data_IF_727403296091
#
_entry.id   IF_727403296091
#
_cell.length_a   1.000
_cell.length_b   1.000
_cell.length_c   1.000
_cell.angle_alpha   90.00
_cell.angle_beta   90.00
_cell.angle_gamma   90.00
#
_symmetry.space_group_name_H-M   'P 1'
#
loop_
_entity.id
_entity.type
_entity.pdbx_description
1 polymer ?
#
# COMPACT_ATOMS: atom_id res chain seq x y z
N UNK A 1 10.55 -57.23 -16.29
CA UNK A 1 11.64 -55.72 -17.35
C UNK A 1 10.89 -54.86 -16.28
N UNK A 2 11.70 -54.02 -15.55
CA UNK A 2 11.42 -52.87 -14.62
C UNK A 2 11.78 -51.26 -15.50
N UNK A 3 11.05 -50.49 -15.47
CA UNK A 3 10.82 -48.99 -16.24
C UNK A 3 11.62 -48.15 -15.59
N UNK A 4 12.52 -47.18 -16.34
CA UNK A 4 13.11 -45.99 -15.37
C UNK A 4 12.35 -45.31 -14.24
N UNK A 5 12.54 -45.20 -13.10
CA UNK A 5 11.87 -44.54 -12.13
C UNK A 5 11.47 -45.35 -11.51
N UNK A 6 11.31 -46.37 -11.53
CA UNK A 6 10.81 -47.36 -10.85
C UNK A 6 11.64 -48.16 -9.90
N UNK A 7 11.51 -48.85 -8.85
CA UNK A 7 12.39 -49.98 -8.06
C UNK A 7 11.78 -50.93 -8.33
N UNK A 8 11.52 -52.21 -8.07
CA UNK A 8 11.49 -53.93 -7.67
C UNK A 8 11.59 -54.28 -6.52
N UNK A 9 11.16 -54.79 -5.75
CA UNK A 9 11.02 -55.05 -4.33
C UNK A 9 10.73 -56.90 -4.85
N UNK A 10 11.75 -57.46 -4.85
CA UNK A 10 11.48 -58.62 -5.19
C UNK A 10 11.59 -59.67 -3.36
N UNK A 11 10.44 -60.32 -3.58
CA UNK A 11 10.30 -61.05 -2.26
C UNK A 11 10.16 -62.82 -2.66
N UNK A 12 10.83 -63.87 -2.25
CA UNK A 12 11.15 -65.01 -2.02
C UNK A 12 10.53 -65.95 -0.82
N UNK A 13 9.30 -66.59 -1.45
CA UNK A 13 8.57 -66.97 -0.18
C UNK A 13 7.92 -66.03 0.72
N UNK A 14 7.25 -64.88 0.49
CA UNK A 14 7.40 -63.65 1.07
C UNK A 14 8.34 -63.01 2.32
N UNK A 15 9.37 -63.55 2.07
CA UNK A 15 10.68 -62.18 2.76
C UNK A 15 10.91 -61.07 1.27
N UNK A 16 11.66 -60.41 1.92
CA UNK A 16 12.47 -59.02 1.07
C UNK A 16 13.67 -60.28 0.63
N UNK A 17 13.96 -60.32 -0.43
CA UNK A 17 15.01 -60.66 -1.20
C UNK A 17 15.91 -59.88 -1.57
N UNK A 18 15.79 -58.57 -2.57
CA UNK A 18 16.46 -57.78 -3.28
C UNK A 18 15.49 -56.76 -3.52
N UNK A 19 16.47 -55.59 -3.60
CA UNK A 19 15.65 -54.64 -4.37
C UNK A 19 16.69 -54.56 -5.87
N UNK A 20 15.49 -54.54 -7.10
CA UNK A 20 15.98 -54.45 -7.74
C UNK A 20 16.01 -52.91 -8.86
N UNK A 21 17.04 -52.32 -9.64
CA UNK A 21 17.18 -51.10 -10.73
C UNK A 21 16.14 -51.19 -11.65
N UNK A 22 16.26 -50.05 -12.28
CA UNK A 22 15.74 -50.45 -14.00
C UNK A 22 16.51 -51.04 -14.47
N UNK A 23 15.87 -52.04 -15.56
CA UNK A 23 16.39 -53.01 -16.51
C UNK A 23 15.88 -54.24 -16.83
N UNK A 24 16.57 -55.20 -17.70
CA UNK A 24 16.03 -56.44 -17.89
C UNK A 24 16.72 -57.56 -16.14
N UNK A 25 15.59 -57.77 -15.50
CA UNK A 25 16.05 -58.87 -14.46
C UNK A 25 15.20 -59.97 -14.61
N UNK A 26 16.14 -61.31 -14.55
CA UNK A 26 15.50 -62.30 -14.32
C UNK A 26 15.01 -63.10 -12.93
N UNK A 27 14.32 -63.26 -12.82
CA UNK A 27 13.80 -64.19 -11.46
C UNK A 27 12.41 -65.40 -11.34
N UNK A 28 12.89 -66.07 -10.73
CA UNK A 28 11.67 -67.27 -10.29
C UNK A 28 10.46 -67.16 -10.71
N UNK A 29 9.91 -68.23 -11.22
CA UNK A 29 8.66 -67.70 -11.55
C UNK A 29 7.71 -68.10 -10.04
N UNK A 30 6.79 -67.59 -9.90
CA UNK A 30 5.19 -67.79 -8.77
C UNK A 30 5.34 -69.38 -8.60
N UNK A 31 5.16 -69.78 -7.53
CA UNK A 31 5.07 -69.11 -5.95
C UNK A 31 6.56 -68.94 -5.55
N UNK A 32 7.80 -69.44 -5.89
CA UNK A 32 8.85 -68.88 -5.18
C UNK A 32 8.99 -67.51 -5.23
N UNK A 33 8.87 -66.79 -6.39
CA UNK A 33 9.41 -65.37 -5.94
C UNK A 33 8.01 -64.30 -6.73
N UNK A 34 7.80 -63.11 -6.43
CA UNK A 34 6.70 -62.11 -6.28
C UNK A 34 7.74 -61.09 -6.35
N UNK A 35 7.00 -60.00 -6.95
CA UNK A 35 7.18 -58.72 -7.21
C UNK A 35 7.01 -57.93 -7.00
N UNK A 36 6.79 -56.66 -6.52
CA UNK A 36 5.95 -55.45 -6.53
C UNK A 36 7.19 -54.47 -6.75
N UNK A 37 6.51 -53.37 -8.00
CA UNK A 37 6.89 -52.23 -8.47
C UNK A 37 6.53 -51.22 -7.92
N UNK A 38 7.34 -50.49 -7.57
CA UNK A 38 7.22 -49.09 -6.70
C UNK A 38 7.71 -47.51 -7.60
N UNK A 39 7.37 -46.84 -8.00
CA UNK A 39 7.69 -45.86 -8.80
C UNK A 39 8.07 -44.34 -7.74
N UNK A 40 9.26 -44.68 -7.69
CA UNK A 40 10.02 -43.43 -6.96
C UNK A 40 10.49 -42.25 -7.49
N UNK A 41 10.65 -42.20 -8.87
CA UNK A 41 10.29 -40.57 -9.98
C UNK A 41 9.14 -40.25 -9.75
N UNK A 42 7.69 -40.88 -9.53
CA UNK A 42 6.65 -40.21 -9.41
C UNK A 42 6.20 -39.11 -8.66
N UNK A 43 5.79 -37.91 -8.29
CA UNK A 43 5.44 -37.04 -7.17
C UNK A 43 4.35 -37.40 -7.29
N UNK A 44 3.63 -37.92 -6.04
CA UNK A 44 2.14 -38.17 -5.80
C UNK A 44 1.63 -36.97 -4.92
N UNK A 45 0.53 -36.62 -5.14
CA UNK A 45 -0.24 -35.65 -4.55
C UNK A 45 -1.43 -36.30 -3.20
N UNK A 46 -1.57 -35.50 -1.99
CA UNK A 46 -2.37 -35.94 -1.03
C UNK A 46 -3.42 -34.60 -1.50
N UNK A 47 -4.56 -34.85 -1.33
CA UNK A 47 -5.52 -33.85 -1.21
C UNK A 47 -6.53 -33.78 0.21
N UNK A 48 -6.29 -33.11 0.90
CA UNK A 48 -6.98 -33.23 2.52
C UNK A 48 -7.66 -31.78 2.56
N UNK A 49 -8.81 -32.79 2.83
CA UNK A 49 -10.17 -31.52 3.41
C UNK A 49 -10.95 -31.45 2.11
N UNK A 50 -10.40 -32.08 0.81
CA UNK A 50 -10.80 -31.90 -0.48
C UNK A 50 -10.89 -32.94 -1.54
N UNK A 51 -11.75 -33.47 -2.06
CA UNK A 51 -11.64 -34.43 -3.30
C UNK A 51 -12.04 -33.80 -4.76
N UNK A 52 -10.46 -34.29 -5.94
CA UNK A 52 -10.42 -33.73 -6.82
C UNK A 52 -10.84 -32.13 -7.27
N UNK A 53 -11.58 -31.45 -6.33
CA UNK A 53 -12.15 -30.14 -6.79
C UNK A 53 -12.13 -29.54 -5.41
N UNK A 54 -11.59 -28.02 -5.24
CA UNK A 54 -12.09 -27.25 -4.16
C UNK A 54 -13.17 -27.49 -3.51
N UNK A 55 -14.22 -27.58 -4.61
CA UNK A 55 -15.48 -27.46 -4.34
C UNK A 55 -16.26 -28.84 -3.33
N UNK A 56 -16.11 -29.88 -3.11
CA UNK A 56 -16.05 -30.66 -3.07
C UNK A 56 -15.49 -31.54 -1.48
N UNK A 57 -16.41 -30.23 -0.47
CA UNK A 57 -15.61 -30.43 0.57
C UNK A 57 -15.81 -31.79 1.58
N UNK A 58 -14.55 -32.07 1.84
CA UNK A 58 -14.86 -33.51 3.06
C UNK A 58 -14.93 -32.33 4.87
N UNK A 59 -15.40 -31.86 5.48
CA UNK A 59 -15.73 -31.52 6.33
C UNK A 59 -15.00 -32.07 7.68
N UNK A 60 -15.17 -33.38 7.69
CA UNK A 60 -14.43 -34.39 9.04
C UNK A 60 -13.15 -33.73 8.55
N UNK A 61 -12.44 -33.61 7.28
CA UNK A 61 -10.89 -33.69 7.78
C UNK A 61 -10.63 -32.39 7.19
N UNK A 62 -11.09 -31.15 7.02
CA UNK A 62 -11.04 -29.80 6.52
C UNK A 62 -11.14 -28.96 7.98
N UNK A 63 -12.52 -28.99 8.96
CA UNK A 63 -12.23 -28.66 9.96
C UNK A 63 -11.09 -28.73 11.40
N UNK A 64 -11.07 -28.01 11.53
CA UNK A 64 -9.56 -27.98 12.58
C UNK A 64 -9.61 -26.68 13.64
N UNK A 65 -9.54 -26.82 15.23
CA UNK A 65 -9.84 -26.40 16.21
C UNK A 65 -8.26 -25.27 16.15
N UNK A 66 -8.34 -24.26 16.43
CA UNK A 66 -7.41 -22.63 16.53
C UNK A 66 -6.60 -23.17 17.98
N UNK A 67 -5.55 -22.28 18.23
CA UNK A 67 -5.43 -22.15 19.55
C UNK A 67 -6.01 -21.01 20.45
N UNK A 68 -6.81 -19.95 19.75
CA UNK A 68 -7.71 -19.24 20.13
C UNK A 68 -9.24 -19.75 20.24
N UNK A 69 -9.22 -21.06 20.28
CA UNK A 69 -10.81 -22.12 20.59
C UNK A 69 -11.72 -21.48 19.40
N UNK A 70 -11.35 -21.08 17.85
CA UNK A 70 -11.56 -20.61 16.38
C UNK A 70 -11.92 -21.95 15.54
N UNK A 71 -12.67 -22.39 14.95
CA UNK A 71 -12.63 -23.39 14.14
C UNK A 71 -12.63 -22.70 12.67
N UNK A 72 -11.41 -23.42 11.81
CA UNK A 72 -11.25 -22.75 10.58
C UNK A 72 -11.80 -24.00 9.59
N UNK A 73 -11.49 -23.76 8.40
CA UNK A 73 -12.24 -24.94 7.18
C UNK A 73 -10.89 -24.38 6.30
N UNK A 74 -10.12 -25.74 6.84
CA UNK A 74 -8.53 -25.22 5.87
C UNK A 74 -8.39 -26.79 5.18
N UNK A 75 -8.23 -26.41 3.62
CA UNK A 75 -7.87 -27.02 2.42
C UNK A 75 -6.44 -27.27 1.98
N UNK A 76 -5.95 -28.19 2.00
CA UNK A 76 -4.84 -28.40 1.91
C UNK A 76 -4.02 -29.53 0.61
N UNK A 77 -2.83 -29.41 0.11
CA UNK A 77 -2.19 -30.46 -1.01
C UNK A 77 -0.98 -31.02 0.08
N UNK A 78 -0.58 -31.83 -0.40
CA UNK A 78 0.73 -32.52 0.26
C UNK A 78 1.25 -33.03 -1.12
N UNK A 79 2.42 -32.85 -1.52
CA UNK A 79 3.25 -33.89 -2.27
C UNK A 79 4.32 -34.14 -2.08
N UNK A 80 4.32 -35.71 -2.04
CA UNK A 80 5.56 -36.37 -1.47
C UNK A 80 6.36 -37.60 -2.86
N UNK A 81 6.90 -37.72 -2.53
CA UNK A 81 7.76 -38.62 -3.23
C UNK A 81 7.95 -39.79 -2.36
N UNK A 82 8.29 -41.23 -3.00
CA UNK A 82 8.86 -42.37 -2.16
C UNK A 82 10.73 -42.38 -2.23
N UNK A 83 11.75 -42.76 -0.95
CA UNK A 83 12.59 -42.59 -1.39
C UNK A 83 13.32 -43.92 -1.51
N UNK A 84 12.47 -44.37 -0.50
CA UNK A 84 12.97 -46.30 -0.16
C UNK A 84 11.89 -46.91 -0.54
N UNK A 85 12.17 -47.83 -1.38
CA UNK A 85 10.79 -48.56 -1.81
C UNK A 85 10.75 -50.29 -0.98
N UNK A 86 11.89 -50.38 -0.18
CA UNK A 86 11.39 -51.62 0.77
C UNK A 86 10.45 -51.22 2.09
N UNK A 87 11.15 -49.10 2.49
CA UNK A 87 10.30 -49.58 3.91
C UNK A 87 9.09 -48.75 3.40
N UNK A 88 8.45 -48.55 1.99
CA UNK A 88 6.88 -48.34 1.80
C UNK A 88 6.42 -49.16 1.79
N UNK A 89 7.01 -50.20 1.33
CA UNK A 89 6.36 -51.77 0.93
C UNK A 89 6.20 -52.57 2.50
N UNK A 90 7.09 -52.88 3.32
CA UNK A 90 7.19 -53.81 4.38
C UNK A 90 6.85 -52.93 5.39
N UNK A 91 6.76 -51.72 5.87
CA UNK A 91 6.81 -50.75 7.08
C UNK A 91 5.15 -50.63 7.11
N UNK A 92 4.68 -50.27 6.38
CA UNK A 92 3.48 -50.00 6.11
C UNK A 92 2.08 -50.29 5.31
N UNK A 93 1.06 -51.26 6.14
CA UNK A 93 0.16 -51.85 5.27
C UNK A 93 -0.53 -51.38 3.99
N UNK A 94 -0.85 -49.96 4.27
CA UNK A 94 -1.36 -49.20 3.38
C UNK A 94 -0.78 -47.47 3.69
N UNK A 95 0.38 -47.43 2.89
CA UNK A 95 1.21 -46.18 2.43
C UNK A 95 0.47 -45.37 2.67
N UNK A 96 -0.35 -44.75 1.59
CA UNK A 96 -1.45 -43.72 1.18
C UNK A 96 -1.98 -43.33 1.66
N UNK A 97 -2.72 -44.52 2.63
CA UNK A 97 -3.71 -43.66 3.74
C UNK A 97 -2.87 -43.50 5.02
N UNK A 98 -1.84 -43.73 5.19
CA UNK A 98 -1.70 -43.68 6.67
C UNK A 98 0.04 -42.02 6.20
N UNK A 99 0.11 -41.72 4.76
CA UNK A 99 0.12 -40.41 4.54
C UNK A 99 -0.82 -39.76 5.00
N UNK A 100 -1.76 -39.98 4.42
CA UNK A 100 -2.76 -39.32 4.65
C UNK A 100 -3.67 -38.77 5.79
N UNK A 101 -3.48 -39.81 6.97
CA UNK A 101 -3.49 -39.97 8.64
C UNK A 101 -2.31 -38.95 9.06
N UNK A 102 -1.23 -39.52 8.82
CA UNK A 102 -0.02 -38.73 9.16
C UNK A 102 -0.05 -36.68 8.70
N UNK A 103 -0.49 -36.45 7.41
CA UNK A 103 -0.61 -35.46 7.02
C UNK A 103 -1.64 -34.23 7.67
N UNK A 104 -2.99 -35.14 7.96
CA UNK A 104 -4.26 -34.34 8.67
C UNK A 104 -3.94 -34.55 10.23
N UNK A 105 -3.11 -35.43 11.07
CA UNK A 105 -2.88 -35.26 12.55
C UNK A 105 -1.47 -34.10 12.46
N UNK A 106 -0.74 -33.93 11.37
CA UNK A 106 0.61 -33.03 11.21
C UNK A 106 -0.21 -31.91 11.63
N UNK A 107 -1.03 -31.59 10.64
CA UNK A 107 -1.42 -30.46 10.04
C UNK A 107 -2.54 -29.89 11.18
N UNK A 108 -3.44 -30.66 11.61
CA UNK A 108 -4.05 -30.41 13.30
C UNK A 108 -3.26 -29.50 14.40
N UNK A 109 -1.97 -30.57 14.73
CA UNK A 109 -1.26 -30.19 15.62
C UNK A 109 -0.54 -28.36 15.58
N UNK A 110 -0.01 -28.49 14.09
CA UNK A 110 0.75 -27.11 13.67
C UNK A 110 -0.82 -26.50 13.88
N UNK A 111 -2.09 -26.49 13.41
CA UNK A 111 -2.87 -25.18 13.42
C UNK A 111 -3.53 -25.05 14.84
N UNK A 112 -3.48 -25.99 15.38
CA UNK A 112 -3.90 -26.20 17.32
C UNK A 112 -2.98 -25.20 17.70
N UNK A 113 -1.71 -25.12 17.47
CA UNK A 113 -0.61 -24.25 18.21
C UNK A 113 -0.71 -22.86 17.52
N UNK A 114 -1.42 -22.54 16.91
CA UNK A 114 -1.66 -21.26 15.74
C UNK A 114 -2.64 -20.46 16.00
N UNK A 115 -2.49 -19.10 15.86
CA UNK A 115 -3.87 -17.94 16.04
C UNK A 115 -4.47 -17.89 14.89
N UNK A 116 -6.00 -17.51 14.67
CA UNK A 116 -6.92 -18.26 13.73
C UNK A 116 -6.46 -16.69 12.93
N UNK A 117 -5.93 -15.68 13.48
CA UNK A 117 -5.15 -14.17 12.51
C UNK A 117 -4.07 -15.00 11.29
N UNK A 118 -2.82 -15.63 11.95
CA UNK A 118 -1.79 -15.88 11.23
C UNK A 118 -2.77 -17.00 10.72
N UNK A 119 -3.08 -18.14 10.48
CA UNK A 119 -3.41 -18.88 9.76
C UNK A 119 -4.44 -18.34 8.30
N UNK A 120 -5.05 -17.55 8.51
CA UNK A 120 -5.66 -16.87 7.66
C UNK A 120 -5.26 -16.10 6.44
N UNK A 121 -4.41 -14.63 7.25
CA UNK A 121 -3.56 -13.76 6.57
C UNK A 121 -2.08 -13.38 6.80
N UNK A 122 -1.48 -13.76 7.62
CA UNK A 122 -0.34 -13.72 8.09
C UNK A 122 0.99 -14.49 7.68
N UNK A 123 0.80 -15.88 7.63
CA UNK A 123 1.85 -16.52 7.94
C UNK A 123 1.45 -18.08 7.34
N UNK A 124 0.54 -18.16 6.00
CA UNK A 124 0.30 -19.71 5.56
C UNK A 124 1.23 -20.07 5.42
N UNK A 125 2.57 -19.47 4.57
CA UNK A 125 3.94 -20.23 4.31
C UNK A 125 4.90 -20.96 5.19
N UNK A 126 4.51 -20.09 6.54
CA UNK A 126 5.23 -20.81 7.71
C UNK A 126 4.56 -21.72 8.08
N UNK A 127 3.31 -22.00 8.10
CA UNK A 127 2.41 -22.98 8.86
C UNK A 127 2.88 -23.97 8.04
N UNK A 128 2.57 -23.94 6.68
CA UNK A 128 2.79 -25.41 5.62
C UNK A 128 4.61 -25.86 5.65
N UNK A 129 5.42 -24.85 6.10
CA UNK A 129 7.00 -25.82 6.06
C UNK A 129 7.18 -26.34 7.53
N UNK A 130 6.12 -25.47 8.86
CA UNK A 130 6.64 -26.09 9.95
C UNK A 130 5.51 -27.60 9.95
N UNK A 131 3.98 -27.51 8.96
CA UNK A 131 3.79 -29.02 8.94
C UNK A 131 4.35 -30.07 8.26
N UNK A 132 5.17 -29.72 7.10
CA UNK A 132 5.60 -30.27 6.20
C UNK A 132 7.08 -30.82 7.37
N UNK A 133 7.83 -29.80 7.41
CA UNK A 133 9.00 -30.75 8.38
C UNK A 133 8.05 -31.61 10.00
N UNK A 134 6.87 -31.28 10.69
CA UNK A 134 6.49 -32.14 11.49
C UNK A 134 6.06 -33.67 10.79
N UNK A 135 5.28 -33.63 9.31
CA UNK A 135 5.14 -34.97 8.85
C UNK A 135 6.54 -35.93 8.69
N UNK A 136 7.85 -34.43 8.35
CA UNK A 136 8.58 -35.22 7.63
C UNK A 136 8.89 -36.65 9.03
N UNK A 137 9.35 -36.03 10.03
CA UNK A 137 9.74 -36.08 11.44
C UNK A 137 9.02 -37.72 11.73
N UNK A 138 7.55 -37.30 11.55
CA UNK A 138 6.74 -38.74 11.67
C UNK A 138 7.03 -39.53 10.69
N UNK A 139 7.33 -39.06 9.07
CA UNK A 139 7.46 -40.42 8.44
C UNK A 139 8.71 -41.10 8.54
N UNK A 140 9.55 -40.32 9.08
CA UNK A 140 10.92 -40.98 9.44
C UNK A 140 10.86 -41.85 10.82
N UNK A 141 10.20 -41.39 11.91
CA UNK A 141 9.67 -42.01 13.01
C UNK A 141 9.16 -43.35 12.70
N UNK A 142 7.92 -43.55 11.57
CA UNK A 142 7.60 -44.53 11.36
C UNK A 142 8.69 -45.36 10.11
N UNK A 143 9.79 -45.12 9.87
CA UNK A 143 9.96 -45.94 8.60
C UNK A 143 9.43 -46.01 7.66
N UNK A 144 8.46 -45.03 7.05
CA UNK A 144 7.81 -45.04 5.89
C UNK A 144 8.06 -45.20 4.39
N UNK A 145 9.60 -44.70 4.12
CA UNK A 145 10.18 -44.36 3.38
C UNK A 145 9.72 -43.20 2.54
N UNK A 146 9.17 -42.37 2.91
CA UNK A 146 8.20 -41.21 2.17
C UNK A 146 8.57 -39.95 2.43
N UNK A 147 9.17 -39.39 1.58
CA UNK A 147 9.80 -37.78 1.71
C UNK A 147 8.78 -36.67 1.13
N UNK A 148 8.34 -36.23 2.10
CA UNK A 148 7.39 -35.10 1.67
C UNK A 148 8.26 -33.41 1.34
N UNK A 149 7.61 -33.51 -0.53
CA UNK A 149 8.26 -32.68 -0.99
C UNK A 149 8.04 -30.81 -0.76
N UNK A 150 6.64 -30.62 -0.79
CA UNK A 150 5.66 -29.32 -0.50
C UNK A 150 4.71 -30.14 -0.02
N UNK A 151 3.79 -28.95 0.92
CA UNK A 151 2.79 -28.73 1.67
C UNK A 151 1.87 -27.46 1.12
N UNK A 152 0.92 -27.57 0.76
CA UNK A 152 0.34 -25.91 -0.11
C UNK A 152 -1.12 -26.04 0.70
N UNK A 153 -1.43 -24.70 1.27
CA UNK A 153 -2.75 -24.55 1.65
C UNK A 153 -3.20 -23.83 0.68
N UNK A 154 -4.38 -24.56 0.41
CA UNK A 154 -5.22 -24.06 -0.89
C UNK A 154 -6.20 -23.31 -0.11
N UNK A 155 -6.96 -23.74 0.51
CA UNK A 155 -8.37 -22.61 1.11
C UNK A 155 -7.59 -22.82 2.55
N UNK A 156 -8.08 -21.53 3.18
CA UNK A 156 -8.49 -21.29 4.70
C UNK A 156 -9.50 -20.27 4.93
N UNK A 157 -10.34 -20.79 5.67
CA UNK A 157 -11.70 -19.91 5.51
C UNK A 157 -12.41 -20.47 7.03
N UNK A 158 -13.07 -19.21 7.85
CA UNK A 158 -14.12 -19.39 9.17
C UNK A 158 -14.90 -20.48 7.99
N UNK A 159 -15.44 -21.08 9.32
CA UNK A 159 -16.97 -22.03 8.73
C UNK A 159 -17.95 -21.11 8.16
N UNK A 160 -18.80 -21.64 7.26
CA UNK A 160 -19.87 -20.48 6.56
C UNK A 160 -20.80 -19.97 6.96
N UNK A 161 -20.77 -20.74 8.67
CA UNK A 161 -21.99 -20.00 9.12
C UNK A 161 -21.61 -19.31 9.82
N UNK A 162 -20.36 -18.71 10.37
CA UNK A 162 -19.84 -17.51 10.63
C UNK A 162 -19.18 -16.65 10.17
N UNK A 163 -18.57 -17.24 9.12
CA UNK A 163 -17.85 -15.96 7.67
C UNK A 163 -18.66 -14.13 7.52
N UNK A 164 -19.77 -14.18 7.73
CA UNK A 164 -20.63 -12.69 7.42
C UNK A 164 -20.34 -12.35 8.93
N UNK A 165 -19.93 -12.08 10.29
CA UNK A 165 -19.46 -12.15 11.15
C UNK A 165 -18.40 -11.78 11.50
N UNK A 166 -17.33 -12.90 10.77
CA UNK A 166 -15.77 -12.65 10.45
C UNK A 166 -15.42 -11.19 9.62
N UNK A 167 -16.01 -11.19 8.67
CA UNK A 167 -16.11 -10.41 7.12
C UNK A 167 -16.19 -8.92 7.72
N UNK A 168 -17.56 -8.53 9.13
CA UNK A 168 -17.69 -7.49 9.56
C UNK A 168 -16.99 -6.79 10.69
N UNK A 169 -16.30 -8.26 11.18
CA UNK A 169 -15.64 -7.56 12.41
C UNK A 169 -14.09 -7.47 11.54
N UNK A 170 -13.44 -7.50 10.57
CA UNK A 170 -12.32 -7.46 9.50
C UNK A 170 -12.67 -6.27 9.30
N UNK A 171 -13.88 -5.46 8.49
CA UNK A 171 -14.02 -4.77 7.73
C UNK A 171 -14.41 -3.60 9.51
N UNK A 172 -14.65 -3.61 10.43
CA UNK A 172 -14.75 -2.63 11.68
C UNK A 172 -13.29 -2.59 11.56
N UNK A 173 -12.38 -3.43 11.98
CA UNK A 173 -10.85 -3.18 12.31
C UNK A 173 -10.35 -2.47 10.98
N UNK A 174 -10.42 -2.44 9.79
CA UNK A 174 -9.84 -1.91 8.94
C UNK A 174 -10.31 -0.35 8.95
N UNK A 175 -11.72 -0.05 9.17
CA UNK A 175 -12.25 1.20 9.01
C UNK A 175 -12.06 2.01 10.33
N UNK A 176 -11.82 1.21 11.49
CA UNK A 176 -10.92 1.90 12.89
C UNK A 176 -9.34 2.36 12.10
N UNK A 177 -8.93 1.76 11.85
CA UNK A 177 -7.54 1.82 11.26
C UNK A 177 -7.16 3.12 10.56
N UNK A 178 -8.07 2.80 9.39
CA UNK A 178 -8.73 4.03 8.56
C UNK A 178 -8.71 5.20 9.10
N UNK A 179 -9.64 5.63 10.08
CA UNK A 179 -10.35 6.26 10.91
C UNK A 179 -8.86 7.23 11.48
N UNK A 180 -8.49 6.41 12.16
CA UNK A 180 -6.80 6.76 12.74
C UNK A 180 -6.15 7.57 11.69
N UNK A 181 -5.60 6.94 10.82
CA UNK A 181 -5.14 6.92 9.66
C UNK A 181 -5.31 8.67 9.44
N UNK A 182 -6.51 9.15 8.80
CA UNK A 182 -7.23 10.15 8.15
C UNK A 182 -7.36 10.73 9.62
N UNK A 183 -7.14 10.95 10.80
CA UNK A 183 -7.38 11.75 12.22
C UNK A 183 -5.36 12.33 11.90
N UNK A 184 -5.06 11.20 12.13
CA UNK A 184 -2.87 11.84 11.35
C UNK A 184 -2.98 12.37 10.86
N UNK A 185 -3.25 11.86 9.16
CA UNK A 185 -3.31 12.86 8.21
C UNK A 185 -3.65 14.36 8.31
N UNK A 186 -4.66 13.90 8.78
CA UNK A 186 -5.43 15.86 9.26
C UNK A 186 -4.67 16.25 10.11
N UNK A 187 -4.14 16.22 11.42
CA UNK A 187 -3.24 17.09 12.35
C UNK A 187 -1.91 17.13 11.83
N UNK A 188 -1.80 16.59 10.97
CA UNK A 188 0.27 16.36 10.26
C UNK A 188 -0.56 17.70 9.14
N UNK A 189 -1.79 17.67 8.43
CA UNK A 189 -1.72 18.72 6.99
C UNK A 189 -2.15 20.16 8.32
N UNK A 190 -2.87 20.19 9.13
CA UNK A 190 -3.52 21.51 9.63
C UNK A 190 -2.61 22.25 10.97
N UNK A 191 -1.85 21.21 11.41
CA UNK A 191 -1.00 21.57 12.61
C UNK A 191 0.22 22.09 12.18
N UNK A 192 0.85 21.93 11.03
CA UNK A 192 2.14 23.07 10.50
C UNK A 192 1.93 23.78 9.68
N UNK A 193 0.49 23.65 8.70
CA UNK A 193 -0.15 24.95 8.13
C UNK A 193 -0.49 26.08 9.04
N UNK A 194 -1.18 25.62 10.37
CA UNK A 194 -1.25 26.97 11.01
C UNK A 194 0.04 27.25 11.64
N UNK A 195 0.97 26.80 12.51
CA UNK A 195 2.12 27.22 12.51
C UNK A 195 3.01 28.29 11.15
N UNK A 196 2.44 27.54 10.64
CA UNK A 196 3.81 28.37 9.19
C UNK A 196 2.81 29.75 9.07
N UNK A 197 1.49 29.72 9.12
CA UNK A 197 0.98 30.92 9.10
C UNK A 197 0.92 32.10 10.22
N UNK A 198 1.12 31.12 11.38
CA UNK A 198 1.42 32.39 12.23
C UNK A 198 2.87 32.92 12.55
N UNK A 199 3.92 32.00 12.03
CA UNK A 199 5.36 32.56 11.85
C UNK A 199 5.50 33.80 10.98
N UNK A 200 4.82 33.27 10.12
CA UNK A 200 4.71 34.22 8.96
C UNK A 200 4.39 35.57 9.48
N UNK A 201 2.93 35.47 9.77
CA UNK A 201 2.42 36.62 10.57
C UNK A 201 3.12 37.56 11.58
N UNK A 202 4.20 37.28 12.32
CA UNK A 202 4.78 37.41 13.23
C UNK A 202 6.06 37.87 12.29
N UNK A 203 6.87 37.22 11.45
CA UNK A 203 7.44 37.84 10.90
C UNK A 203 7.41 39.12 10.09
N UNK A 204 6.21 39.02 9.50
CA UNK A 204 5.64 40.23 8.73
C UNK A 204 5.67 41.21 10.02
N UNK A 205 5.10 41.05 11.09
CA UNK A 205 5.13 42.42 12.06
C UNK A 205 6.37 42.58 12.62
N UNK A 206 7.59 41.22 12.51
CA UNK A 206 8.20 42.44 12.93
C UNK A 206 9.07 42.67 11.98
N UNK A 207 8.89 42.28 10.52
CA UNK A 207 9.56 43.09 9.60
C UNK A 207 9.10 44.78 9.01
N UNK A 208 7.46 44.57 9.32
CA UNK A 208 6.91 45.87 9.58
C UNK A 208 7.45 47.12 10.54
N UNK A 209 7.45 46.63 11.93
CA UNK A 209 8.52 47.41 13.27
C UNK A 209 9.75 48.04 12.98
N UNK A 210 10.33 47.08 12.00
CA UNK A 210 12.11 47.42 11.45
C UNK A 210 11.89 48.28 10.58
N UNK A 211 10.96 48.50 9.73
CA UNK A 211 10.68 49.37 8.51
C UNK A 211 10.61 51.00 9.34
N UNK A 212 9.32 50.61 10.17
CA UNK A 212 8.95 51.76 10.52
C UNK A 212 9.95 52.86 11.53
N UNK A 213 10.44 52.08 12.28
CA UNK A 213 11.46 52.41 13.18
C UNK A 213 12.84 52.91 11.93
N UNK A 214 13.31 52.40 11.33
CA UNK A 214 14.26 52.47 10.24
C UNK A 214 14.02 53.76 9.16
N UNK A 215 13.13 53.27 8.98
CA UNK A 215 12.81 54.92 8.22
C UNK A 215 12.28 56.05 9.21
N UNK A 216 11.77 56.25 10.56
CA UNK A 216 11.64 57.18 11.77
C UNK A 216 13.14 57.76 11.98
N UNK A 217 13.93 56.91 12.20
CA UNK A 217 15.33 57.11 12.16
C UNK A 217 15.98 57.86 11.52
N UNK A 218 15.45 57.25 9.51
CA UNK A 218 16.88 58.17 8.58
C UNK A 218 16.09 59.43 8.48
N UNK A 219 14.83 59.65 8.92
CA UNK A 219 13.98 60.93 8.26
C UNK A 219 14.47 61.70 9.37
N UNK A 220 14.61 61.14 10.70
CA UNK A 220 15.44 62.24 12.13
C UNK A 220 16.74 62.19 11.56
N UNK A 221 17.49 62.01 11.14
CA UNK A 221 18.82 61.77 10.85
C UNK A 221 18.87 62.69 9.52
N UNK A 222 18.02 62.60 8.51
CA UNK A 222 18.34 63.28 7.18
C UNK A 222 17.70 64.86 7.84
N UNK A 223 16.62 65.13 8.53
CA UNK A 223 16.17 66.66 9.29
C UNK A 223 17.25 67.07 10.39
N UNK A 224 18.19 66.00 10.76
CA UNK A 224 19.24 66.61 11.90
C UNK A 224 20.64 67.33 10.99
N UNK A 225 20.28 66.70 9.54
CA UNK A 225 21.72 67.02 9.08
C UNK A 225 21.51 68.55 8.33
N UNK A 226 20.08 68.79 7.48
CA UNK A 226 19.51 69.42 6.67
C UNK A 226 19.48 70.65 8.17
N UNK A 227 18.92 70.46 8.78
CA UNK A 227 19.02 71.70 10.06
C UNK A 227 20.24 72.28 10.42
N UNK A 228 21.59 71.56 10.64
CA UNK A 228 22.47 72.24 10.29
C UNK A 228 23.37 72.55 9.37
N UNK A 229 22.69 72.47 8.01
CA UNK A 229 23.15 73.02 7.44
C UNK A 229 22.85 74.36 6.86
N UNK A 230 21.08 74.21 7.45
CA UNK A 230 20.23 75.31 7.43
C UNK A 230 20.62 76.79 8.34
N UNK A 231 21.10 76.27 9.55
CA UNK A 231 21.82 77.50 10.60
C UNK A 231 23.36 78.07 9.50
N UNK A 232 23.44 77.50 9.09
CA UNK A 232 24.85 78.20 8.24
C UNK A 232 24.67 79.10 7.04
N UNK A 233 23.38 78.81 6.75
CA UNK A 233 22.53 79.61 4.83
C UNK A 233 21.22 79.21 5.11
N UNK A 234 20.38 80.56 5.57
CA UNK A 234 19.20 79.99 6.22
C UNK A 234 18.36 80.67 4.61
N UNK A 235 18.67 81.55 4.10
CA UNK A 235 17.75 82.17 3.13
C UNK A 235 18.08 81.43 2.07
N UNK A 236 19.68 80.73 1.47
CA UNK A 236 19.78 79.78 0.49
C UNK A 236 19.21 78.55 0.43
N UNK A 237 19.10 77.80 1.76
CA UNK A 237 18.75 76.63 1.83
C UNK A 237 17.43 76.74 1.59
N UNK A 238 16.31 77.97 2.00
CA UNK A 238 14.69 77.60 1.87
C UNK A 238 14.54 77.76 0.71
N UNK A 239 14.99 78.61 0.08
CA UNK A 239 14.89 78.62 -1.53
C UNK A 239 15.26 77.28 -2.19
N UNK A 240 16.31 76.82 -2.03
CA UNK A 240 16.64 75.31 -2.62
C UNK A 240 15.70 74.30 -1.98
N UNK A 241 15.29 74.20 -0.65
CA UNK A 241 14.33 72.90 -0.79
C UNK A 241 13.06 73.14 -1.28
N UNK A 242 12.67 74.77 -1.46
CA UNK A 242 11.30 75.15 -2.07
C UNK A 242 11.33 74.64 -2.90
N UNK A 243 12.32 75.18 -3.86
CA UNK A 243 12.64 74.56 -5.03
C UNK A 243 12.68 72.69 -5.57
N UNK A 244 12.91 72.29 -4.84
CA UNK A 244 13.19 70.79 -5.02
C UNK A 244 12.09 70.34 -4.76
N UNK A 245 11.37 70.80 -3.71
CA UNK A 245 9.60 70.35 -3.18
C UNK A 245 8.52 70.41 -4.14
N UNK A 246 8.87 71.85 -5.15
CA UNK A 246 8.25 72.11 -6.31
C UNK A 246 8.50 71.08 -7.49
N UNK A 247 9.58 71.09 -7.58
CA UNK A 247 9.63 70.11 -8.63
C UNK A 247 9.57 68.30 -8.66
N UNK A 248 9.80 68.07 -7.48
CA UNK A 248 9.58 66.79 -6.66
C UNK A 248 7.51 66.50 -7.28
N UNK A 249 6.88 67.28 -6.51
CA UNK A 249 5.31 67.64 -6.56
C UNK A 249 4.73 67.79 -7.98
N UNK A 250 5.72 68.74 -9.03
CA UNK A 250 5.02 68.50 -10.22
C UNK A 250 5.78 67.30 -11.01
N UNK A 251 6.99 67.08 -10.55
CA UNK A 251 7.30 65.86 -11.46
C UNK A 251 6.33 64.27 -11.05
N UNK A 252 5.96 64.40 -10.03
CA UNK A 252 4.50 63.33 -9.20
C UNK A 252 2.99 63.80 -10.16
N UNK A 253 3.02 64.58 -10.55
CA UNK A 253 1.50 64.98 -10.78
C UNK A 253 1.81 64.93 -12.46
N UNK A 254 0.49 64.51 -12.65
CA UNK A 254 0.50 64.32 -14.04
C UNK A 254 -0.12 65.90 -15.08
N UNK A 255 0.59 66.47 -15.91
CA UNK A 255 0.73 67.53 -16.54
C UNK A 255 0.00 67.80 -17.68
N UNK A 256 -1.43 68.61 -17.89
CA UNK A 256 -2.02 68.43 -18.89
C UNK A 256 -1.50 70.16 -19.51
N UNK A 257 -1.35 70.11 -20.44
CA UNK A 257 -1.18 71.93 -20.99
C UNK A 257 -2.10 71.90 -22.44
N UNK A 258 -3.19 72.95 -22.26
CA UNK A 258 -4.26 72.88 -23.20
C UNK A 258 -3.86 74.59 -23.44
N UNK A 259 -3.43 74.82 -24.83
CA UNK A 259 -3.44 75.72 -25.31
C UNK A 259 -5.15 76.34 -25.92
N UNK A 260 -5.43 77.17 -25.30
CA UNK A 260 -6.45 78.32 -25.04
C UNK A 260 -6.65 79.53 -25.97
N UNK A 261 -6.64 79.28 -26.97
CA UNK A 261 -6.41 80.08 -28.56
C UNK A 261 -7.68 79.32 -29.66
N UNK A 262 -9.03 79.90 -29.39
CA UNK A 262 -10.19 79.27 -29.84
C UNK A 262 -11.35 78.76 -29.37
N UNK A 263 -12.15 80.12 -29.24
CA UNK A 263 -13.38 79.77 -29.26
C UNK A 263 -14.33 78.26 -29.74
N UNK A 264 -14.63 77.17 -29.03
CA UNK A 264 -15.45 76.22 -29.51
C UNK A 264 -15.14 74.93 -29.41
N UNK A 265 -14.17 74.06 -28.77
CA UNK A 265 -13.47 72.98 -28.56
C UNK A 265 -14.16 72.25 -27.85
N UNK A 266 -14.99 71.51 -27.75
CA UNK A 266 -15.32 70.16 -26.13
C UNK A 266 -14.36 69.50 -26.38
N UNK A 267 -13.68 69.58 -25.21
CA UNK A 267 -12.87 69.02 -24.73
C UNK A 267 -13.10 67.72 -24.08
N UNK A 268 -13.47 66.64 -24.57
CA UNK A 268 -13.35 65.24 -24.29
C UNK A 268 -11.90 64.63 -23.30
N UNK A 269 -11.81 64.86 -21.99
CA UNK A 269 -10.82 64.44 -21.08
C UNK A 269 -11.49 62.38 -21.28
N UNK A 270 -10.84 61.63 -21.51
CA UNK A 270 -11.05 60.19 -21.05
C UNK A 270 -10.09 60.34 -19.89
N UNK A 271 -10.58 60.78 -18.71
CA UNK A 271 -10.04 60.47 -16.86
C UNK A 271 -9.71 59.14 -16.82
N UNK A 272 -10.20 58.44 -17.50
CA UNK A 272 -9.85 56.80 -17.16
C UNK A 272 -8.97 56.04 -17.38
N UNK A 273 -8.41 56.59 -19.45
CA UNK A 273 -7.15 56.51 -19.47
C UNK A 273 -6.34 56.75 -18.91
N UNK A 274 -6.35 58.30 -18.81
CA UNK A 274 -5.04 58.86 -18.01
C UNK A 274 -4.61 58.87 -16.82
N UNK A 275 -5.54 57.92 -15.43
CA UNK A 275 -5.34 57.17 -14.11
C UNK A 275 -4.32 56.05 -14.99
N UNK A 276 -5.06 55.21 -16.05
CA UNK A 276 -4.18 54.12 -16.43
C UNK A 276 -3.09 53.97 -16.63
N UNK A 277 -2.50 55.44 -17.48
CA UNK A 277 -1.64 55.72 -17.84
C UNK A 277 -0.37 56.26 -16.67
N UNK A 278 -1.30 56.41 -15.86
CA UNK A 278 -0.24 57.28 -14.61
C UNK A 278 0.13 56.12 -13.28
N UNK A 279 -0.82 55.00 -13.49
CA UNK A 279 -0.71 53.74 -12.52
C UNK A 279 0.24 53.03 -13.37
N UNK A 280 1.40 53.59 -14.45
CA UNK A 280 1.90 52.68 -15.15
C UNK A 280 3.27 52.42 -15.37
N UNK A 281 3.88 53.49 -15.29
CA UNK A 281 5.07 54.18 -14.78
C UNK A 281 6.00 53.91 -13.65
N UNK A 282 5.34 53.16 -12.38
CA UNK A 282 5.72 52.82 -11.28
C UNK A 282 5.86 51.26 -10.60
N UNK A 283 5.88 49.98 -11.65
CA UNK A 283 5.71 48.86 -11.31
C UNK A 283 6.56 48.14 -12.41
N UNK A 284 7.64 48.43 -12.82
CA UNK A 284 8.49 47.41 -13.39
C UNK A 284 9.55 47.06 -12.20
N UNK A 285 9.28 45.80 -11.77
CA UNK A 285 9.51 45.02 -10.57
C UNK A 285 9.02 43.87 -9.66
N UNK A 286 7.77 44.10 -10.07
CA UNK A 286 7.11 42.79 -9.70
C UNK A 286 6.48 42.19 -10.75
N UNK A 287 6.62 40.85 -11.35
CA UNK A 287 5.67 39.88 -11.50
C UNK A 287 4.86 39.61 -10.97
N UNK A 288 3.77 39.72 -11.76
CA UNK A 288 2.46 38.93 -10.42
C UNK A 288 2.88 37.62 -10.20
N UNK A 289 2.82 37.31 -8.86
CA UNK A 289 2.91 35.80 -8.16
C UNK A 289 1.73 35.26 -8.26
N UNK A 290 1.26 34.73 -9.01
CA UNK A 290 -0.12 33.70 -9.06
C UNK A 290 -0.49 33.39 -7.85
N UNK A 291 -2.03 33.90 -6.97
CA UNK A 291 -2.56 33.68 -5.99
C UNK A 291 -2.36 31.86 -5.76
N UNK A 292 -2.46 31.33 -5.15
CA UNK A 292 -2.70 29.97 -4.90
C UNK A 292 -4.28 30.01 -5.30
N UNK A 293 -4.25 28.70 -6.43
CA UNK A 293 -6.09 28.97 -6.83
C UNK A 293 -6.63 28.07 -5.31
N UNK A 294 -7.52 28.89 -4.54
CA UNK A 294 -8.44 27.69 -3.77
C UNK A 294 -8.73 26.27 -4.66
N UNK A 295 -8.40 25.31 -4.21
CA UNK A 295 -8.66 24.20 -4.62
C UNK A 295 -10.32 23.85 -4.53
N UNK A 296 -11.49 24.02 -6.25
CA UNK A 296 -12.15 24.06 -6.04
C UNK A 296 -12.98 22.58 -5.70
N UNK A 297 -14.05 22.89 -5.28
CA UNK A 297 -15.09 21.52 -4.06
C UNK A 297 -14.74 20.77 -5.12
N UNK A 298 -14.56 19.59 -4.61
CA UNK A 298 -14.07 17.95 -6.07
C UNK A 298 -16.15 17.87 -5.84
N UNK A 299 -17.29 18.22 -6.50
CA UNK A 299 -17.76 17.30 -7.07
C UNK A 299 -17.98 15.97 -7.10
N UNK A 300 -18.63 15.59 -6.40
CA UNK A 300 -18.06 13.86 -6.22
C UNK A 300 -19.12 13.29 -7.60
N UNK A 301 -18.99 12.08 -8.13
CA UNK A 301 -19.45 11.41 -8.83
C UNK A 301 -20.40 11.29 -9.47
N UNK A 302 -21.19 11.93 -10.33
CA UNK A 302 -22.33 12.29 -10.43
C UNK A 302 -22.53 11.05 -11.69
N UNK A 303 -24.09 10.25 -10.52
CA UNK A 303 -24.51 9.58 -11.15
C UNK A 303 -25.43 9.32 -12.30
N UNK A 304 -24.28 8.85 -13.23
CA UNK A 304 -24.81 8.74 -14.68
C UNK A 304 -24.18 7.08 -15.52
N UNK A 305 -25.43 6.33 -14.73
CA UNK A 305 -26.10 4.74 -15.58
C UNK A 305 -27.11 4.34 -15.06
N UNK A 306 -27.66 5.31 -14.97
CA UNK A 306 -29.83 4.01 -14.42
C UNK A 306 -30.82 4.83 -15.61
N UNK A 307 -30.34 5.16 -17.26
CA UNK A 307 -30.69 4.94 -17.94
C UNK A 307 -30.61 4.28 -19.27
N UNK A 308 -30.59 2.74 -19.08
CA UNK A 308 -30.08 1.88 -20.07
C UNK A 308 -30.12 0.77 -20.33
N UNK A 309 -31.27 0.23 -19.23
CA UNK A 309 -31.94 -1.15 -19.15
C UNK A 309 -32.69 -1.42 -18.97
N UNK A 310 -33.86 -0.46 -19.85
CA UNK A 310 -35.22 -0.80 -19.65
C UNK A 310 -35.84 -0.96 -21.74
N UNK A 311 -35.01 -1.62 -22.16
CA UNK A 311 -35.76 -2.17 -23.67
C UNK A 311 -34.45 -3.52 -24.50
N UNK A 312 -35.35 -4.56 -23.50
CA UNK A 312 -35.26 -5.49 -23.80
C UNK A 312 -35.73 -6.69 -23.40
N UNK A 313 -36.71 -7.14 -23.45
CA UNK A 313 -37.59 -7.49 -23.16
C UNK A 313 -39.37 -7.85 -23.21
N UNK A 314 -38.79 -8.36 -24.84
CA UNK A 314 -40.31 -9.34 -25.96
C UNK A 314 -39.80 -9.65 -27.10
N UNK A 315 -39.52 -10.46 -27.28
CA UNK A 315 -39.71 -11.24 -28.22
C UNK A 315 -39.09 -12.47 -28.47
#
# INVERSE_FOLDING_TARGET
IVNEGTRGVVLTFGRFSEETTSGLRWRLPWPIQSHEIVNLAQVRTLEVGYRNNVRTKVLRESLMLTDDENIVDLQFAVQYLVNDARDYVFNVRRPDESAMQIAETAMREVIGKSRMDSILYETQVDIANRARDLMQAIHERYGTGITVSTVTIQNAQPPEQVQAAFDDAVKAGQDRERQRNEGQAYANDVIPRARGTASRLQQEADGYRQRVIASAEGDASRFRQVLTEYAKAPAVTRERIYIETMQQVLSATSKIMMDYRGSGNLLYLPLDRLMQSAGGAGAEGAAPRAAPAEPAPETGPRARDTLRNRERGDR
#
